data_IF_866170249287
#
_entry.id   IF_866170249287
#
_cell.length_a   1.000
_cell.length_b   1.000
_cell.length_c   1.000
_cell.angle_alpha   90.00
_cell.angle_beta   90.00
_cell.angle_gamma   90.00
#
_symmetry.space_group_name_H-M   'P 1'
#
loop_
_entity.id
_entity.type
_entity.pdbx_description
1 polymer ?
#
# COMPACT_ATOMS: atom_id res chain seq x y z
N UNK A 1 1.88 -18.37 9.00
CA UNK A 1 2.04 -17.62 8.25
C UNK A 1 0.29 -18.36 7.18
N UNK A 2 -0.82 -18.03 7.47
CA UNK A 2 -2.02 -17.72 6.51
C UNK A 2 -1.13 -17.20 4.77
N UNK A 3 -1.84 -17.93 3.82
CA UNK A 3 -1.92 -17.11 2.51
C UNK A 3 -2.11 -15.28 2.57
N UNK A 4 -3.64 -15.36 2.93
CA UNK A 4 -3.80 -13.95 3.69
C UNK A 4 -3.18 -13.05 4.02
N UNK A 5 -2.72 -13.35 5.00
CA UNK A 5 -1.45 -12.53 6.05
C UNK A 5 -0.47 -12.51 5.27
N UNK A 6 0.01 -13.18 4.39
CA UNK A 6 1.19 -13.17 3.54
C UNK A 6 0.33 -12.60 2.09
N UNK A 7 -0.62 -12.33 1.62
CA UNK A 7 -0.93 -11.38 0.62
C UNK A 7 -0.91 -10.24 0.86
N UNK A 8 -1.38 -9.78 2.55
CA UNK A 8 -1.93 -8.40 3.41
C UNK A 8 -0.22 -8.14 3.21
N UNK A 9 0.75 -8.95 3.76
CA UNK A 9 2.37 -8.08 3.62
C UNK A 9 2.80 -7.63 2.46
N UNK A 10 2.60 -8.21 1.50
CA UNK A 10 2.64 -8.09 -0.46
C UNK A 10 1.94 -7.14 -0.18
N UNK A 11 1.21 -6.75 -0.27
CA UNK A 11 0.29 -5.31 -0.48
C UNK A 11 0.79 -3.99 0.14
N UNK A 12 1.37 -4.19 1.22
CA UNK A 12 1.80 -3.09 2.23
C UNK A 12 3.57 -3.15 1.59
N UNK A 13 4.25 -3.61 1.19
CA UNK A 13 5.22 -3.79 0.62
C UNK A 13 4.95 -3.00 -0.62
N UNK A 14 4.35 -3.34 -1.48
CA UNK A 14 3.64 -2.25 -2.88
C UNK A 14 3.54 -1.43 -2.54
N UNK A 15 2.63 -0.83 -1.53
CA UNK A 15 2.26 0.38 -0.78
C UNK A 15 3.50 1.64 -0.46
N UNK A 16 4.46 0.74 0.15
CA UNK A 16 5.90 1.19 0.52
C UNK A 16 7.00 1.78 -1.06
N UNK A 17 6.66 1.29 -1.82
CA UNK A 17 7.39 0.97 -3.39
C UNK A 17 6.39 2.07 -3.56
N UNK A 18 5.55 2.27 -3.68
CA UNK A 18 4.58 3.36 -4.45
C UNK A 18 4.75 4.79 -3.66
N UNK A 19 4.74 4.60 -2.56
CA UNK A 19 5.51 5.87 -1.89
C UNK A 19 6.83 6.31 -1.71
N UNK A 20 7.82 5.43 -2.38
CA UNK A 20 9.25 5.84 -2.70
C UNK A 20 8.92 6.18 -3.66
N UNK A 21 8.18 5.98 -4.85
CA UNK A 21 8.31 6.18 -6.46
C UNK A 21 7.45 7.77 -6.23
N UNK A 22 6.71 8.26 -5.12
CA UNK A 22 6.39 9.38 -5.26
C UNK A 22 7.23 10.37 -4.86
N UNK A 23 7.74 9.97 -3.82
CA UNK A 23 9.06 10.95 -3.24
C UNK A 23 10.47 11.12 -4.09
N UNK A 24 10.44 9.74 -5.28
CA UNK A 24 11.37 10.15 -6.39
C UNK A 24 10.77 10.89 -7.33
N UNK A 25 9.97 10.69 -7.60
CA UNK A 25 9.31 11.50 -8.92
C UNK A 25 9.09 13.53 -8.14
N UNK A 26 9.27 13.70 -6.54
CA UNK A 26 9.51 14.91 -6.14
C UNK A 26 10.86 15.62 -6.51
N UNK A 27 11.65 14.50 -6.79
CA UNK A 27 13.40 14.80 -6.80
C UNK A 27 13.95 14.83 -8.36
N UNK A 28 13.05 13.78 -9.10
CA UNK A 28 13.09 13.79 -10.61
C UNK A 28 12.79 15.27 -11.02
N UNK A 29 13.51 15.69 -11.69
CA UNK A 29 12.74 17.35 -12.45
C UNK A 29 12.32 16.76 -13.75
N UNK A 30 10.91 16.22 -13.97
CA UNK A 30 10.18 16.13 -15.17
C UNK A 30 9.45 16.80 -15.24
N UNK A 31 8.94 16.60 -16.89
CA UNK A 31 7.99 17.90 -17.49
C UNK A 31 6.84 17.48 -17.07
N UNK A 32 6.22 16.46 -16.06
CA UNK A 32 4.84 15.96 -15.66
C UNK A 32 4.50 17.14 -14.74
N UNK A 33 2.86 17.02 -15.13
CA UNK A 33 1.66 17.50 -13.71
C UNK A 33 1.95 16.94 -12.75
N UNK A 34 2.92 17.91 -11.49
CA UNK A 34 2.89 17.55 -10.03
C UNK A 34 2.20 16.86 -9.45
N UNK A 35 0.63 17.73 -9.61
CA UNK A 35 -0.26 16.98 -9.09
C UNK A 35 -1.40 15.70 -9.22
N UNK A 36 -0.83 15.57 -10.53
CA UNK A 36 -1.16 13.82 -11.23
C UNK A 36 -0.42 13.11 -10.72
N UNK A 37 0.76 12.89 -10.57
CA UNK A 37 1.94 12.36 -9.50
C UNK A 37 1.42 12.12 -8.39
N UNK A 38 1.10 13.36 -7.75
CA UNK A 38 1.05 13.12 -6.28
C UNK A 38 -0.23 12.79 -5.31
N UNK A 39 -1.22 13.24 -6.46
CA UNK A 39 -2.61 13.19 -6.07
C UNK A 39 -2.98 11.74 -6.36
N UNK A 40 -2.46 10.81 -7.34
CA UNK A 40 -2.63 9.59 -7.72
C UNK A 40 -1.77 8.41 -6.97
N UNK A 41 -0.44 9.28 -6.27
CA UNK A 41 0.45 8.11 -5.83
C UNK A 41 0.15 8.12 -4.36
N UNK A 42 -0.51 9.13 -4.04
CA UNK A 42 -1.23 9.22 -2.50
C UNK A 42 -2.45 8.32 -2.44
N UNK A 43 -3.38 8.66 -3.42
CA UNK A 43 -4.62 7.98 -3.49
C UNK A 43 -4.22 5.92 -3.05
N UNK A 44 -3.35 5.61 -4.27
CA UNK A 44 -3.09 4.42 -4.45
C UNK A 44 -2.11 3.95 -2.78
N UNK A 45 -1.29 4.69 -2.89
CA UNK A 45 -0.85 4.19 -1.45
C UNK A 45 -1.38 4.50 -0.13
N UNK A 46 -2.20 4.67 0.35
CA UNK A 46 -3.65 4.86 1.24
C UNK A 46 -4.73 3.94 1.06
N UNK A 47 -4.83 3.70 -0.48
CA UNK A 47 -5.30 2.54 -0.79
C UNK A 47 -5.00 1.09 -0.40
N UNK A 48 -3.91 0.89 -0.98
CA UNK A 48 -2.99 -0.47 -0.76
C UNK A 48 -2.74 -0.26 0.86
N UNK A 49 -2.40 0.61 2.17
CA UNK A 49 -2.12 0.42 2.80
C UNK A 49 -3.35 -0.31 3.84
N UNK A 50 -4.67 0.29 3.08
CA UNK A 50 -5.81 0.16 3.52
C UNK A 50 -6.20 -1.39 3.71
N UNK A 51 -6.16 -1.81 2.61
CA UNK A 51 -6.34 -3.07 1.79
C UNK A 51 -5.03 -4.33 2.49
N UNK A 52 -3.96 -4.12 2.57
CA UNK A 52 -2.81 -4.84 3.59
C UNK A 52 -3.33 -4.75 4.94
N UNK A 53 -4.04 -3.65 5.45
CA UNK A 53 -4.13 -4.09 7.10
C UNK A 53 -5.72 -4.92 7.20
N UNK A 54 -6.61 -4.67 6.38
CA UNK A 54 -7.62 -5.47 6.37
C UNK A 54 -7.24 -6.81 6.01
N UNK A 55 -6.59 -7.29 5.13
CA UNK A 55 -5.89 -8.86 4.69
C UNK A 55 -5.46 -9.23 6.25
N UNK A 56 -4.59 -8.37 6.71
CA UNK A 56 -4.04 -9.07 8.01
C UNK A 56 -5.00 -9.22 9.36
N UNK A 57 -6.01 -8.44 9.45
CA UNK A 57 -6.63 -8.58 10.45
C UNK A 57 -8.11 -9.24 10.22
N UNK A 58 -7.91 -9.33 9.51
CA UNK A 58 -9.16 -10.90 8.86
C UNK A 58 -8.38 -11.80 8.86
N UNK A 59 -7.23 -12.43 9.13
CA UNK A 59 -6.61 -13.48 9.86
C UNK A 59 -6.75 -14.05 11.11
N UNK A 60 -6.72 -12.92 12.09
CA UNK A 60 -6.90 -12.54 13.54
C UNK A 60 -8.11 -13.11 13.98
N UNK A 61 -9.47 -12.51 13.47
CA UNK A 61 -10.81 -13.15 13.84
C UNK A 61 -11.37 -14.49 13.21
N UNK A 62 -10.25 -15.46 12.98
CA UNK A 62 -10.84 -16.84 12.57
C UNK A 62 -10.23 -17.70 13.48
N UNK A 63 -9.28 -17.14 14.95
CA UNK A 63 -8.48 -18.12 15.49
C UNK A 63 -9.19 -18.46 17.12
N UNK A 64 -11.05 -17.25 16.89
CA UNK A 64 -11.40 -17.34 18.37
C UNK A 64 -12.99 -18.14 18.46
N UNK A 65 -13.20 -19.17 17.76
CA UNK A 65 -14.17 -19.87 18.32
C UNK A 65 -13.41 -21.21 18.20
N UNK A 66 -12.98 -21.44 19.37
CA UNK A 66 -13.47 -22.78 20.21
C UNK A 66 -13.04 -22.60 21.58
#
# INVERSE_FOLDING_TARGET
MEIKERVGIFVLDISKLIFGGVILSSIVSENINPAVVYGLGFFFFMFGIAIGFVLIDNTDKKGDCI
#
